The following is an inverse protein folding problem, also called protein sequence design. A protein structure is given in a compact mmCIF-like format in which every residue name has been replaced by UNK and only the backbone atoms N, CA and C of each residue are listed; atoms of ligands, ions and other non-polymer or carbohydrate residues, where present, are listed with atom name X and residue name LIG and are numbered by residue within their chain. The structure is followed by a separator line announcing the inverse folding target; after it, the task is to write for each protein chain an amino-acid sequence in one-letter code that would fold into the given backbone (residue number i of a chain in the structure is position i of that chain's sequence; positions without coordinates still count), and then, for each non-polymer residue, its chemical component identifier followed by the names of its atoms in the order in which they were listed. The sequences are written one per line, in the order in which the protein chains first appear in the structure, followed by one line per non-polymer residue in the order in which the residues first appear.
data_IF_948515791446
#
_entry.id   IF_948515791446
#
_cell.length_a   1.000
_cell.length_b   1.000
_cell.length_c   1.000
_cell.angle_alpha   90.00
_cell.angle_beta   90.00
_cell.angle_gamma   90.00
#
_symmetry.space_group_name_H-M   'P 1'
#
loop_
_entity.id
_entity.type
_entity.pdbx_description
1 polymer ?
#
# COMPACT_ATOMS: atom_id res chain seq x y z
N UNK A 1 -27.07 -41.65 54.08
CA UNK A 1 -27.66 -41.33 53.81
C UNK A 1 -26.90 -40.32 52.19
N UNK A 2 -26.62 -41.24 51.18
CA UNK A 2 -27.05 -41.59 49.97
C UNK A 2 -27.14 -39.62 49.41
N UNK A 3 -26.68 -39.82 47.55
CA UNK A 3 -25.88 -40.67 47.19
C UNK A 3 -25.18 -39.84 46.13
N UNK A 4 -23.89 -40.54 45.77
CA UNK A 4 -22.87 -40.26 44.50
C UNK A 4 -23.73 -39.93 42.81
N UNK A 5 -22.72 -39.09 42.66
CA UNK A 5 -22.42 -38.98 41.04
C UNK A 5 -21.54 -37.54 40.50
N UNK A 6 -19.94 -38.01 40.68
CA UNK A 6 -19.17 -38.74 39.88
C UNK A 6 -19.44 -38.90 38.16
N UNK A 7 -18.90 -37.60 37.67
CA UNK A 7 -18.97 -37.85 35.65
C UNK A 7 -17.62 -37.13 35.45
N UNK A 8 -16.62 -38.01 35.94
CA UNK A 8 -15.50 -38.10 35.36
C UNK A 8 -15.33 -38.51 33.75
N UNK A 9 -15.04 -37.07 33.10
CA UNK A 9 -14.55 -37.44 31.32
C UNK A 9 -13.30 -37.16 30.90
N UNK A 10 -12.73 -38.09 31.01
CA UNK A 10 -11.24 -37.73 29.93
C UNK A 10 -11.82 -38.21 28.84
N UNK A 11 -11.15 -37.64 27.85
CA UNK A 11 -10.84 -38.35 26.27
C UNK A 11 -9.41 -38.37 26.11
N UNK A 12 -9.13 -39.56 27.13
CA UNK A 12 -7.84 -40.15 26.15
C UNK A 12 -8.25 -40.27 24.52
N UNK A 13 -7.35 -39.82 23.99
CA UNK A 13 -7.48 -40.30 22.29
C UNK A 13 -5.95 -39.95 21.83
N UNK A 14 -5.17 -41.14 22.69
CA UNK A 14 -3.31 -41.19 21.81
C UNK A 14 -4.33 -41.57 20.07
N UNK A 15 -3.42 -40.66 19.32
CA UNK A 15 -3.43 -40.67 17.92
C UNK A 15 -1.89 -40.76 17.05
N UNK A 16 -0.97 -42.15 17.53
CA UNK A 16 0.18 -41.94 17.90
C UNK A 16 0.02 -42.58 15.65
N UNK A 17 -0.05 -42.13 14.66
CA UNK A 17 -0.11 -42.45 13.38
C UNK A 17 1.13 -42.53 13.03
N UNK A 18 1.86 -43.21 13.42
CA UNK A 18 3.17 -43.61 12.56
C UNK A 18 3.19 -44.06 11.68
N UNK A 19 2.93 -43.47 10.52
CA UNK A 19 3.30 -43.81 9.26
C UNK A 19 4.00 -43.91 7.99
N UNK A 20 5.25 -44.54 7.81
CA UNK A 20 6.32 -44.68 6.69
C UNK A 20 6.14 -43.24 6.12
N UNK A 21 7.81 -42.75 6.27
CA UNK A 21 8.56 -42.47 5.02
C UNK A 21 8.67 -42.98 3.74
N UNK A 22 7.92 -41.81 3.15
CA UNK A 22 7.99 -42.46 1.46
C UNK A 22 9.38 -41.84 1.10
N UNK A 23 10.32 -42.75 0.28
CA UNK A 23 11.64 -41.92 -0.11
C UNK A 23 11.46 -41.17 -1.41
N UNK A 24 12.48 -40.04 -1.71
CA UNK A 24 12.20 -39.17 -3.08
C UNK A 24 11.83 -39.73 -4.02
N UNK A 25 10.79 -39.62 -5.30
CA UNK A 25 10.57 -40.42 -6.38
C UNK A 25 11.66 -39.41 -7.23
N UNK A 26 12.40 -39.71 -8.02
CA UNK A 26 13.42 -39.10 -9.04
C UNK A 26 13.19 -38.70 -9.71
N UNK A 27 13.73 -37.52 -10.36
CA UNK A 27 13.73 -36.72 -11.60
C UNK A 27 13.59 -37.36 -12.97
N UNK A 28 12.53 -37.24 -14.01
CA UNK A 28 12.94 -37.90 -14.96
C UNK A 28 13.61 -37.61 -15.67
N UNK A 29 14.85 -38.13 -16.13
CA UNK A 29 15.94 -38.13 -16.91
C UNK A 29 15.38 -38.02 -18.63
N UNK A 30 14.68 -37.15 -18.61
CA UNK A 30 14.86 -36.36 -20.36
C UNK A 30 16.39 -36.53 -20.74
N UNK A 31 16.62 -37.51 -22.06
CA UNK A 31 17.66 -37.63 -22.37
C UNK A 31 18.45 -36.15 -23.37
N UNK A 32 19.77 -36.25 -22.73
CA UNK A 32 20.47 -35.51 -23.94
C UNK A 32 20.85 -36.57 -25.17
N UNK A 33 19.79 -35.80 -26.82
CA UNK A 33 20.11 -36.21 -27.87
C UNK A 33 21.20 -35.07 -28.30
N UNK A 34 21.97 -35.26 -28.88
CA UNK A 34 23.04 -34.36 -29.20
C UNK A 34 22.87 -33.62 -31.04
N UNK A 35 23.56 -33.55 -32.01
CA UNK A 35 24.40 -32.35 -31.79
C UNK A 35 24.39 -31.59 -33.57
N UNK A 36 24.56 -30.58 -33.45
CA UNK A 36 25.64 -30.10 -35.08
C UNK A 36 24.53 -29.95 -36.23
N UNK A 37 23.85 -29.10 -36.74
CA UNK A 37 24.43 -28.59 -38.09
C UNK A 37 24.70 -27.56 -38.47
N UNK A 38 25.87 -26.48 -38.72
CA UNK A 38 25.77 -25.55 -39.12
C UNK A 38 25.40 -25.54 -40.23
N UNK A 39 24.23 -24.23 -40.70
CA UNK A 39 24.29 -23.99 -41.68
C UNK A 39 24.39 -22.53 -42.05
N UNK A 40 25.04 -21.95 -43.23
CA UNK A 40 25.58 -20.85 -43.90
C UNK A 40 25.29 -19.67 -43.82
N UNK A 41 25.81 -18.22 -44.24
CA UNK A 41 26.25 -17.46 -44.63
C UNK A 41 25.40 -17.11 -45.93
N UNK A 42 24.08 -16.27 -46.55
CA UNK A 42 24.24 -15.65 -47.49
C UNK A 42 23.61 -14.20 -47.06
N UNK A 43 24.32 -12.92 -47.20
CA UNK A 43 25.02 -12.32 -47.97
C UNK A 43 23.73 -11.60 -48.74
N UNK A 44 24.01 -10.21 -49.52
CA UNK A 44 23.40 -9.41 -50.52
C UNK A 44 22.02 -9.50 -50.30
N UNK A 45 21.44 -8.30 -49.57
CA UNK A 45 21.23 -7.32 -50.69
C UNK A 45 20.63 -5.17 -50.06
N UNK A 46 21.59 -4.81 -49.69
CA UNK A 46 21.47 -3.50 -50.36
C UNK A 46 20.22 -3.12 -51.40
N UNK A 47 19.73 -1.80 -50.40
CA UNK A 47 19.34 -1.13 -50.86
C UNK A 47 19.27 0.14 -50.37
N UNK A 48 20.14 1.13 -50.15
CA UNK A 48 20.12 2.56 -49.30
C UNK A 48 19.92 3.50 -51.02
N UNK A 49 19.35 3.95 -50.66
CA UNK A 49 18.88 5.30 -51.71
C UNK A 49 19.62 6.70 -50.87
N UNK A 50 20.48 7.67 -51.52
CA UNK A 50 20.87 8.80 -50.94
C UNK A 50 19.87 9.95 -50.38
N UNK A 51 20.56 10.22 -49.50
CA UNK A 51 19.85 12.08 -49.42
C UNK A 51 19.79 13.08 -50.60
N UNK A 52 18.88 13.92 -50.37
CA UNK A 52 18.56 14.88 -51.02
C UNK A 52 18.16 15.97 -50.02
N UNK A 53 18.24 17.40 -49.56
CA UNK A 53 17.61 18.69 -48.91
C UNK A 53 16.38 18.22 -49.12
N UNK A 54 15.13 18.66 -47.64
CA UNK A 54 14.59 19.67 -48.17
C UNK A 54 14.49 20.70 -46.99
N UNK A 55 14.36 21.98 -46.42
CA UNK A 55 14.26 22.66 -45.83
C UNK A 55 13.32 22.55 -44.84
N UNK A 56 13.10 23.10 -44.00
CA UNK A 56 11.76 23.02 -42.95
C UNK A 56 10.41 23.68 -43.38
N UNK A 57 8.81 23.71 -44.08
CA UNK A 57 8.09 24.73 -43.62
C UNK A 57 7.67 24.86 -41.88
N UNK A 58 7.61 26.01 -42.02
CA UNK A 58 7.63 26.84 -40.95
C UNK A 58 6.76 26.53 -39.84
N UNK A 59 6.72 27.08 -38.63
CA UNK A 59 6.18 26.38 -37.10
C UNK A 59 5.10 27.07 -37.74
N UNK A 60 3.53 26.58 -37.13
CA UNK A 60 2.56 27.29 -37.01
C UNK A 60 2.43 28.06 -35.59
N UNK A 61 2.72 29.16 -35.82
CA UNK A 61 2.78 30.12 -35.12
C UNK A 61 1.46 30.60 -34.18
N UNK A 62 1.85 30.06 -32.57
CA UNK A 62 1.03 30.09 -31.51
C UNK A 62 0.14 31.51 -31.88
N UNK A 63 -1.51 31.47 -31.76
CA UNK A 63 -2.51 32.29 -31.61
C UNK A 63 -1.91 33.06 -30.44
N UNK A 64 -1.62 33.92 -30.66
CA UNK A 64 -1.30 35.39 -29.39
C UNK A 64 -2.28 35.44 -28.00
N UNK A 65 -2.04 35.09 -27.07
CA UNK A 65 -3.28 35.49 -25.95
C UNK A 65 -3.87 36.36 -26.32
N UNK A 66 -4.82 36.63 -26.49
CA UNK A 66 -6.29 37.46 -26.50
C UNK A 66 -5.55 38.40 -25.22
N UNK A 67 -5.22 39.20 -25.06
CA UNK A 67 -5.09 40.52 -24.01
C UNK A 67 -6.59 40.67 -24.11
N UNK A 68 -7.72 40.15 -23.85
CA UNK A 68 -8.92 40.76 -23.28
C UNK A 68 -9.89 39.85 -22.04
N UNK A 69 -9.48 39.59 -20.99
CA UNK A 69 -10.33 40.13 -19.85
C UNK A 69 -9.34 40.02 -18.45
N UNK A 70 -9.51 42.06 -18.65
CA UNK A 70 -9.24 42.82 -17.90
C UNK A 70 -10.80 43.39 -17.83
N UNK A 71 -11.50 42.73 -17.16
CA UNK A 71 -12.91 43.23 -16.46
C UNK A 71 -13.09 42.31 -15.48
N UNK A 72 -13.32 43.14 -14.66
CA UNK A 72 -14.23 43.05 -12.81
C UNK A 72 -14.43 42.29 -12.39
N UNK A 73 -13.13 41.07 -11.31
CA UNK A 73 -14.07 41.28 -9.86
C UNK A 73 -13.09 42.22 -9.06
N UNK A 74 -12.97 43.34 -8.78
CA UNK A 74 -13.12 43.93 -7.66
C UNK A 74 -13.77 43.46 -6.61
N UNK A 75 -13.42 42.64 -5.37
CA UNK A 75 -13.90 42.64 -4.35
C UNK A 75 -12.72 42.58 -3.36
N UNK A 76 -12.07 43.91 -3.00
CA UNK A 76 -11.74 44.03 -1.45
C UNK A 76 -12.05 43.13 -0.21
N UNK A 77 -10.81 42.67 0.55
CA UNK A 77 -11.27 42.06 2.07
C UNK A 77 -11.22 42.75 2.99
N UNK A 78 -12.49 42.17 3.62
CA UNK A 78 -12.19 43.43 5.17
C UNK A 78 -11.49 42.96 6.19
N UNK A 79 -10.87 43.70 6.32
CA UNK A 79 -9.87 43.59 7.69
C UNK A 79 -10.88 43.34 8.93
N UNK A 80 -10.55 41.90 9.59
CA UNK A 80 -11.30 42.19 10.95
C UNK A 80 -10.08 42.58 11.76
N UNK A 81 -10.26 43.59 12.31
CA UNK A 81 -9.89 44.00 13.80
C UNK A 81 -10.23 43.41 14.71
N UNK A 82 -9.60 43.39 15.84
CA UNK A 82 -9.87 43.13 17.16
C UNK A 82 -10.27 41.60 17.30
N UNK A 83 -9.76 41.01 18.28
CA UNK A 83 -9.52 41.61 19.96
C UNK A 83 -8.24 41.16 20.44
N UNK A 84 -7.22 41.72 21.03
CA UNK A 84 -6.58 41.33 22.70
C UNK A 84 -7.57 41.18 23.51
N UNK A 85 -7.22 40.00 24.24
CA UNK A 85 -8.30 39.71 25.73
C UNK A 85 -6.59 39.50 26.07
N UNK A 86 -6.47 39.86 27.83
CA UNK A 86 -5.31 39.98 28.51
C UNK A 86 -5.30 39.31 29.20
N UNK A 87 -3.81 39.15 30.11
CA UNK A 87 -3.21 38.29 30.98
C UNK A 87 -4.36 38.21 32.04
N UNK A 88 -4.83 36.37 32.64
CA UNK A 88 -5.43 36.16 33.90
C UNK A 88 -3.94 35.70 34.66
N UNK A 89 -3.45 36.56 35.75
CA UNK A 89 -3.06 36.01 36.70
C UNK A 89 -2.92 35.22 37.61
N UNK A 90 -2.46 34.58 38.26
CA UNK A 90 -2.70 34.12 39.83
C UNK A 90 -3.50 32.84 40.17
N UNK A 91 -2.73 32.21 41.21
CA UNK A 91 -3.57 31.27 41.86
C UNK A 91 -2.53 29.97 42.64
N UNK A 92 -1.30 30.25 43.14
CA UNK A 92 -1.57 29.89 45.13
C UNK A 92 -1.32 28.12 44.58
N UNK A 93 0.21 27.86 44.88
CA UNK A 93 0.58 27.35 46.29
C UNK A 93 -0.50 26.42 46.79
N UNK A 94 0.42 25.10 46.99
CA UNK A 94 -0.23 23.77 47.84
C UNK A 94 1.01 22.26 47.34
N UNK A 95 1.77 22.45 48.12
CA UNK A 95 2.43 21.19 48.05
C UNK A 95 1.84 20.96 49.89
N UNK A 96 1.93 19.42 49.98
CA UNK A 96 2.00 18.71 50.98
C UNK A 96 2.87 18.03 50.86
N UNK A 97 4.14 17.94 50.94
CA UNK A 97 5.15 17.15 52.01
C UNK A 97 4.37 16.29 52.49
N UNK A 98 4.34 14.83 52.66
CA UNK A 98 4.36 13.77 53.05
C UNK A 98 5.14 12.23 52.48
N UNK A 99 6.25 12.22 53.71
CA UNK A 99 7.00 11.01 53.89
C UNK A 99 6.35 9.76 53.75
N UNK A 100 6.37 8.80 53.48
CA UNK A 100 6.33 7.52 54.31
C UNK A 100 6.47 6.43 53.02
N UNK A 101 7.56 5.65 52.82
CA UNK A 101 7.92 4.34 53.20
C UNK A 101 7.27 3.19 53.25
N UNK A 102 8.04 2.73 52.24
CA UNK A 102 7.81 0.92 51.91
C UNK A 102 6.66 0.83 51.97
N UNK A 103 5.82 0.02 50.81
CA UNK A 103 6.02 -1.45 50.52
C UNK A 103 6.33 -2.21 48.89
N UNK A 104 7.30 -3.13 49.06
CA UNK A 104 7.58 -3.41 48.02
C UNK A 104 6.59 -4.50 47.60
N UNK A 105 5.72 -4.45 46.79
CA UNK A 105 4.28 -4.67 45.86
C UNK A 105 5.31 -5.63 44.63
N UNK A 106 5.66 -7.06 44.90
CA UNK A 106 6.05 -7.44 43.84
C UNK A 106 5.43 -7.10 42.22
N UNK A 107 6.22 -6.49 41.68
CA UNK A 107 6.05 -6.20 39.94
C UNK A 107 5.75 -7.46 39.37
N UNK A 108 3.86 -7.71 39.33
CA UNK A 108 3.35 -8.36 38.68
C UNK A 108 3.66 -8.01 37.43
N UNK A 109 4.44 -9.12 36.29
CA UNK A 109 3.94 -9.21 35.13
C UNK A 109 2.37 -9.04 34.79
N UNK A 110 2.87 -7.46 34.25
CA UNK A 110 1.50 -7.27 33.45
C UNK A 110 1.43 -7.84 32.19
N UNK A 111 0.78 -8.86 32.30
CA UNK A 111 0.79 -10.12 31.26
C UNK A 111 0.66 -8.93 30.04
N UNK A 112 1.56 -9.06 28.97
CA UNK A 112 1.50 -8.08 27.91
C UNK A 112 -0.21 -8.01 27.03
N UNK A 113 -1.11 -6.98 27.15
CA UNK A 113 -2.25 -7.36 27.02
C UNK A 113 -1.49 -7.48 25.14
N UNK A 114 -2.61 -8.91 24.72
CA UNK A 114 -2.19 -8.97 23.18
C UNK A 114 -2.64 -7.84 22.21
N UNK A 115 -1.24 -7.23 21.72
CA UNK A 115 -1.19 -6.30 21.31
C UNK A 115 -2.24 -5.99 20.16
N UNK A 116 -3.25 -5.91 19.67
CA UNK A 116 -4.11 -5.62 18.47
C UNK A 116 -3.01 -5.46 17.22
N UNK A 117 -3.42 -6.73 16.20
CA UNK A 117 -2.66 -6.25 14.67
C UNK A 117 -3.04 -4.59 14.18
N UNK A 118 -1.58 -3.95 14.24
CA UNK A 118 -1.97 -2.61 13.92
C UNK A 118 -0.91 -2.50 13.08
N UNK A 119 -1.07 -0.82 12.50
CA UNK A 119 0.00 -0.67 11.75
C UNK A 119 1.40 0.29 12.42
N UNK A 120 2.47 -0.23 11.79
CA UNK A 120 3.70 -0.24 12.30
C UNK A 120 4.67 0.74 11.97
N UNK A 121 5.14 2.19 12.10
CA UNK A 121 5.89 2.64 11.68
C UNK A 121 7.42 1.69 10.66
N UNK A 122 7.63 2.03 9.84
CA UNK A 122 8.75 1.45 9.20
C UNK A 122 9.75 2.58 8.27
N UNK A 123 10.45 2.11 7.98
CA UNK A 123 11.38 2.73 6.44
C UNK A 123 11.11 2.04 5.62
N UNK A 124 11.84 2.80 4.04
CA UNK A 124 11.13 2.85 2.81
C UNK A 124 12.13 1.50 1.97
N UNK A 125 13.44 0.98 2.74
CA UNK A 125 14.20 -0.34 2.11
C UNK A 125 13.20 -1.40 3.06
N UNK A 126 12.94 -1.32 4.16
CA UNK A 126 12.73 -2.35 4.64
C UNK A 126 11.01 -2.70 4.16
N UNK A 127 10.35 -1.71 3.61
CA UNK A 127 8.95 -1.92 2.88
C UNK A 127 9.35 -2.74 1.44
N UNK A 128 10.24 -2.00 0.87
CA UNK A 128 10.96 -2.90 -0.50
C UNK A 128 11.37 -4.28 -0.06
N UNK A 129 11.58 -4.73 0.47
CA UNK A 129 12.23 -6.06 1.31
C UNK A 129 10.76 -6.91 1.52
N UNK A 130 9.72 -6.15 2.58
CA UNK A 130 8.54 -6.98 2.58
C UNK A 130 7.53 -7.25 1.33
N UNK A 131 7.70 -6.37 0.25
CA UNK A 131 7.15 -6.51 -1.00
C UNK A 131 7.88 -7.28 -2.19
N UNK A 132 9.29 -8.26 -1.39
CA UNK A 132 10.19 -8.91 -2.34
C UNK A 132 10.58 -8.35 -3.61
N UNK A 133 11.06 -7.01 -3.39
CA UNK A 133 12.06 -6.62 -4.03
C UNK A 133 11.31 -4.89 -4.90
N UNK A 134 10.19 -4.69 -4.78
CA UNK A 134 9.86 -3.45 -5.26
C UNK A 134 8.72 -2.68 -4.76
N UNK A 135 8.41 -1.17 -4.49
CA UNK A 135 7.55 -0.67 -3.93
C UNK A 135 7.29 0.21 -4.66
N UNK A 136 5.40 0.79 -4.94
CA UNK A 136 5.60 1.93 -6.05
C UNK A 136 4.94 2.85 -5.64
N UNK A 137 5.85 3.78 -5.86
CA UNK A 137 6.38 5.59 -5.22
C UNK A 137 4.80 6.29 -6.46
N UNK A 138 3.93 7.37 -5.93
CA UNK A 138 3.58 8.18 -6.91
C UNK A 138 4.74 9.27 -6.80
N UNK A 139 4.79 9.61 -8.69
CA UNK A 139 5.83 10.85 -8.51
C UNK A 139 5.07 12.08 -8.50
N UNK A 140 6.14 12.97 -7.33
CA UNK A 140 5.84 14.27 -7.40
C UNK A 140 4.92 14.84 -5.55
N UNK A 141 4.83 13.37 -5.12
CA UNK A 141 4.27 14.05 -4.11
C UNK A 141 4.85 13.37 -2.78
N UNK A 142 5.03 14.33 -1.84
CA UNK A 142 6.12 13.81 -0.54
C UNK A 142 5.56 12.94 0.19
N UNK A 143 6.84 11.92 0.70
CA UNK A 143 6.38 10.66 1.24
C UNK A 143 6.13 10.70 2.86
N UNK A 144 5.35 11.31 3.45
CA UNK A 144 5.61 11.90 4.94
C UNK A 144 5.89 10.20 5.82
N UNK A 145 5.11 9.50 5.92
CA UNK A 145 5.53 8.04 6.45
C UNK A 145 4.97 6.49 5.82
N UNK A 146 6.03 5.69 6.01
CA UNK A 146 5.40 4.49 5.93
C UNK A 146 5.12 3.44 6.70
N UNK A 147 4.26 2.56 6.58
CA UNK A 147 3.59 1.87 7.67
C UNK A 147 3.56 0.60 6.76
N UNK A 148 3.70 -0.23 7.55
CA UNK A 148 3.60 -2.12 7.22
C UNK A 148 1.90 -2.36 8.78
N UNK A 149 1.11 -3.28 8.45
CA UNK A 149 0.38 -3.47 9.10
C UNK A 149 -0.21 -5.15 8.25
N UNK A 150 -1.45 -6.29 8.71
CA UNK A 150 -1.69 -7.08 8.10
C UNK A 150 -2.75 -6.73 7.19
N UNK A 151 -2.69 -7.81 6.45
CA UNK A 151 -4.01 -7.07 5.13
C UNK A 151 -5.63 -7.16 5.73
N UNK A 152 -5.27 -7.65 6.74
CA UNK A 152 -6.81 -8.11 7.62
C UNK A 152 -7.63 -6.32 8.54
N UNK A 153 -6.50 -5.67 7.98
CA UNK A 153 -6.61 -3.92 8.60
C UNK A 153 -7.32 -3.22 7.02
N UNK A 154 -7.26 -3.92 6.04
CA UNK A 154 -7.68 -2.95 4.51
C UNK A 154 -8.37 -4.05 3.88
N UNK A 155 -9.48 -2.97 3.42
CA UNK A 155 -10.19 -3.43 2.73
C UNK A 155 -10.27 -4.29 1.89
N UNK A 156 -10.11 -5.50 1.17
CA UNK A 156 -9.91 -5.79 0.52
C UNK A 156 -9.02 -6.24 -0.30
N UNK A 157 -7.74 -6.30 0.85
CA UNK A 157 -6.41 -6.88 0.83
C UNK A 157 -6.52 -8.30 1.28
N UNK A 158 -5.81 -9.20 0.44
CA UNK A 158 -5.30 -10.52 1.34
C UNK A 158 -5.12 -10.46 2.69
N UNK A 159 -5.81 -11.39 3.60
CA UNK A 159 -5.62 -11.38 5.16
C UNK A 159 -4.45 -11.59 5.88
N UNK A 160 -4.37 -12.46 4.76
CA UNK A 160 -2.82 -13.85 4.95
C UNK A 160 -1.92 -13.05 5.09
N UNK A 161 -1.58 -11.82 4.32
CA UNK A 161 -0.39 -11.23 3.78
C UNK A 161 -0.43 -9.68 4.26
N UNK A 162 0.85 -9.32 4.44
CA UNK A 162 1.27 -7.92 4.90
C UNK A 162 0.97 -6.97 3.63
N UNK A 163 0.57 -5.50 4.54
CA UNK A 163 0.43 -4.32 3.89
C UNK A 163 0.98 -3.58 4.27
N UNK A 164 1.90 -2.70 2.86
CA UNK A 164 2.74 -1.54 2.91
C UNK A 164 1.80 -0.62 2.84
N UNK A 165 1.76 0.72 4.06
CA UNK A 165 1.11 1.60 3.42
C UNK A 165 1.83 3.07 3.48
N UNK A 166 2.07 3.71 2.24
CA UNK A 166 2.43 4.76 1.97
C UNK A 166 1.41 6.25 2.28
N UNK A 167 2.01 6.94 3.18
CA UNK A 167 1.19 7.99 3.26
C UNK A 167 2.17 9.26 2.79
N UNK A 168 0.88 10.49 2.58
CA UNK A 168 1.41 11.44 1.25
C UNK A 168 1.10 12.55 1.70
N UNK A 169 1.69 13.66 1.66
CA UNK A 169 0.86 14.80 1.60
C UNK A 169 0.95 15.42 0.13
N UNK A 170 0.11 16.33 -0.33
CA UNK A 170 -0.06 17.02 -1.80
C UNK A 170 0.70 18.57 -1.15
N UNK A 171 0.40 19.28 -2.10
CA UNK A 171 0.86 20.66 -2.33
C UNK A 171 -0.13 21.48 -1.11
N UNK A 172 -1.89 21.12 -1.33
CA UNK A 172 -2.83 21.32 0.04
C UNK A 172 -2.51 21.04 1.20
N UNK A 173 -1.89 20.66 1.57
CA UNK A 173 -1.45 19.71 2.54
C UNK A 173 -2.97 18.68 3.33
N UNK A 174 -3.24 18.11 1.89
CA UNK A 174 -4.26 16.99 2.11
C UNK A 174 -3.24 15.66 2.35
N UNK A 175 -4.11 14.63 3.12
CA UNK A 175 -3.71 13.51 3.38
C UNK A 175 -3.65 11.92 2.23
N UNK A 176 -3.28 11.76 1.67
CA UNK A 176 -3.29 10.62 0.69
C UNK A 176 -2.71 9.40 0.89
N UNK A 177 -3.03 8.34 1.03
CA UNK A 177 -2.87 7.07 1.53
C UNK A 177 -2.73 6.08 0.09
N UNK A 178 -1.39 5.40 -0.11
CA UNK A 178 -1.44 3.85 -0.95
C UNK A 178 -0.69 3.25 -0.37
N UNK A 179 -2.09 2.23 0.15
CA UNK A 179 -1.91 0.77 0.30
C UNK A 179 -1.20 -0.15 -0.99
N UNK A 180 -0.21 -1.13 -0.80
CA UNK A 180 0.45 -2.05 -1.90
C UNK A 180 0.88 -3.45 -1.01
N UNK A 181 0.13 -4.43 -1.88
CA UNK A 181 0.45 -5.83 -1.17
C UNK A 181 0.62 -6.77 -2.53
N UNK A 182 1.73 -7.36 -2.00
CA UNK A 182 2.03 -8.28 -3.02
C UNK A 182 1.07 -9.97 -2.89
N UNK A 183 0.38 -10.06 -4.00
CA UNK A 183 -0.14 -11.23 -4.28
C UNK A 183 0.78 -12.62 -4.23
N UNK A 184 0.40 -13.52 -3.11
CA UNK A 184 1.07 -14.93 -3.79
C UNK A 184 0.01 -15.64 -5.06
N UNK A 185 0.73 -15.86 -6.13
CA UNK A 185 0.00 -16.74 -6.99
C UNK A 185 0.99 -16.03 -8.80
N UNK A 186 0.45 -16.78 -9.46
CA UNK A 186 1.16 -16.63 -11.03
C UNK A 186 0.22 -15.63 -11.93
N UNK A 187 0.63 -14.64 -12.10
CA UNK A 187 0.01 -13.82 -13.33
C UNK A 187 -0.96 -14.44 -13.90
N UNK A 188 -2.01 -14.01 -14.39
CA UNK A 188 -3.11 -14.21 -14.81
C UNK A 188 -4.43 -15.38 -13.70
N UNK A 189 -4.15 -15.73 -12.36
CA UNK A 189 -4.75 -16.27 -11.33
C UNK A 189 -5.72 -14.90 -10.81
N UNK A 190 -6.65 -14.97 -11.39
CA UNK A 190 -7.78 -13.96 -10.87
C UNK A 190 -7.50 -13.84 -9.28
N UNK A 191 -7.73 -12.59 -8.49
CA UNK A 191 -7.56 -12.91 -7.04
C UNK A 191 -9.33 -13.59 -7.06
N UNK A 192 -9.24 -14.88 -6.20
CA UNK A 192 -10.35 -15.54 -5.71
C UNK A 192 -11.56 -14.30 -5.20
N UNK A 193 -12.71 -14.42 -4.94
CA UNK A 193 -13.48 -13.44 -4.61
C UNK A 193 -13.41 -13.99 -2.77
N UNK A 194 -12.94 -14.74 -2.78
CA UNK A 194 -12.74 -15.04 -1.28
C UNK A 194 -11.65 -14.10 -0.63
N UNK A 195 -10.79 -14.27 -1.24
CA UNK A 195 -9.18 -13.28 -0.95
C UNK A 195 -9.97 -11.61 -0.40
N UNK A 196 -11.05 -11.04 -0.60
CA UNK A 196 -11.13 -10.11 -0.17
C UNK A 196 -10.98 -9.06 -1.31
N UNK A 197 -10.24 -9.89 -2.79
CA UNK A 197 -10.65 -8.90 -4.15
C UNK A 197 -12.15 -9.11 -4.84
N UNK A 198 -12.69 -7.75 -4.76
CA UNK A 198 -14.34 -7.86 -5.50
C UNK A 198 -14.13 -8.19 -6.62
N UNK A 199 -13.55 -9.76 -6.65
CA UNK A 199 -13.25 -10.63 -7.96
C UNK A 199 -12.61 -9.43 -9.31
N UNK A 200 -11.89 -8.62 -8.69
CA UNK A 200 -10.97 -7.65 -9.67
C UNK A 200 -9.89 -8.42 -10.47
N UNK A 201 -9.91 -8.49 -11.79
CA UNK A 201 -9.43 -8.77 -12.79
C UNK A 201 -8.13 -7.78 -13.12
N UNK A 202 -7.19 -8.63 -13.81
CA UNK A 202 -5.61 -7.30 -14.55
C UNK A 202 -6.36 -6.32 -15.39
N UNK A 203 -5.60 -5.05 -15.33
CA UNK A 203 -6.15 -3.84 -15.54
C UNK A 203 -8.04 -3.77 -14.84
N UNK A 204 -8.66 -4.02 -13.97
CA UNK A 204 -9.99 -3.68 -13.67
C UNK A 204 -9.47 -2.60 -12.50
N UNK A 205 -9.87 -1.39 -12.85
CA UNK A 205 -10.10 -0.21 -11.55
C UNK A 205 -11.38 -0.15 -10.75
N UNK A 206 -11.65 -0.30 -9.85
CA UNK A 206 -12.64 0.24 -8.81
C UNK A 206 -12.68 0.99 -7.84
N UNK A 207 -13.37 1.83 -8.31
CA UNK A 207 -13.75 3.26 -7.67
C UNK A 207 -14.86 3.22 -6.41
N UNK A 208 -14.64 3.69 -4.85
CA UNK A 208 -15.71 3.84 -4.69
C UNK A 208 -15.35 4.87 -3.43
N UNK A 209 -16.81 5.32 -3.22
CA UNK A 209 -16.37 7.27 -1.96
C UNK A 209 -17.37 6.68 -0.77
N UNK A 210 -17.07 7.34 -0.18
CA UNK A 210 -18.03 7.11 1.06
C UNK A 210 -17.06 7.87 2.60
N UNK A 211 -17.97 8.79 2.81
CA UNK A 211 -17.65 9.61 4.29
C UNK A 211 -16.60 10.77 3.75
N UNK A 212 -17.12 11.14 1.93
CA UNK A 212 -15.89 12.53 1.82
C UNK A 212 -15.01 11.71 1.21
N UNK A 213 -13.97 10.41 1.23
CA UNK A 213 -13.16 9.85 1.03
C UNK A 213 -13.54 9.54 -0.41
N UNK A 214 -12.72 9.22 -1.09
CA UNK A 214 -12.72 8.57 -2.58
C UNK A 214 -11.81 7.50 -2.62
N UNK A 215 -11.59 6.43 -2.95
CA UNK A 215 -10.58 5.20 -3.02
C UNK A 215 -11.02 4.58 -4.29
N UNK A 216 -9.41 4.51 -5.15
CA UNK A 216 -9.31 3.72 -6.21
C UNK A 216 -8.58 2.35 -5.72
N UNK A 217 -8.73 1.18 -6.29
CA UNK A 217 -8.54 -0.45 -6.37
C UNK A 217 -8.05 -0.61 -7.68
N UNK A 218 -7.00 -0.97 -7.87
CA UNK A 218 -6.91 -1.91 -8.93
C UNK A 218 -5.25 -3.33 -9.02
N UNK A 219 -5.35 -3.67 -9.92
CA UNK A 219 -4.11 -5.01 -9.73
C UNK A 219 -3.53 -3.99 -10.77
N UNK A 220 -2.18 -4.66 -10.91
CA UNK A 220 -1.20 -3.77 -11.60
C UNK A 220 -0.14 -5.55 -12.01
N UNK A 221 -0.03 -4.89 -13.23
CA UNK A 221 0.64 -5.96 -14.17
C UNK A 221 1.44 -7.25 -13.10
N UNK A 222 2.61 -6.55 -12.33
CA UNK A 222 3.36 -7.42 -11.54
C UNK A 222 2.74 -7.92 -10.29
N UNK A 223 1.70 -8.55 -10.17
CA UNK A 223 0.46 -8.92 -9.13
C UNK A 223 0.52 -8.26 -7.57
N UNK A 224 0.72 -7.10 -7.94
CA UNK A 224 0.27 -5.89 -6.99
C UNK A 224 -1.01 -5.77 -6.92
N UNK A 225 -1.55 -5.81 -5.71
CA UNK A 225 -2.99 -5.04 -4.91
C UNK A 225 -2.28 -4.08 -4.59
N UNK A 226 -3.12 -3.14 -5.51
CA UNK A 226 -2.91 -1.25 -5.53
C UNK A 226 -4.59 -0.70 -4.31
N UNK A 227 -4.16 -0.20 -3.33
CA UNK A 227 -5.63 0.91 -3.35
C UNK A 227 -5.05 2.47 -2.95
N UNK A 228 -5.18 3.20 -3.43
CA UNK A 228 -5.05 4.72 -3.05
C UNK A 228 -6.61 5.09 -2.64
N UNK A 229 -5.81 6.49 -1.63
CA UNK A 229 -7.17 6.52 -1.44
C UNK A 229 -7.04 8.03 -0.25
N UNK A 230 -7.97 9.14 -0.58
CA UNK A 230 -7.81 10.52 -0.19
C UNK A 230 -8.96 11.21 -0.42
N UNK A 231 -9.40 12.33 0.70
CA UNK A 231 -10.17 14.02 0.33
C UNK A 231 -9.65 14.37 -0.94
N UNK A 232 -9.85 13.45 -2.37
CA UNK A 232 -9.99 13.78 -3.48
C UNK A 232 -10.94 13.42 -4.61
N UNK A 233 -11.13 14.52 -5.49
CA UNK A 233 -12.35 13.66 -6.22
C UNK A 233 -11.96 12.84 -7.39
N UNK A 234 -12.71 11.67 -7.78
CA UNK A 234 -12.61 10.23 -8.18
C UNK A 234 -11.23 10.79 -9.40
N UNK A 235 -12.11 11.35 -10.39
CA UNK A 235 -10.98 12.21 -11.68
C UNK A 235 -9.40 12.54 -10.94
N UNK A 236 -9.33 13.34 -9.97
CA UNK A 236 -7.87 13.88 -9.39
C UNK A 236 -7.52 12.21 -8.98
N UNK A 237 -7.67 11.28 -7.98
CA UNK A 237 -7.34 10.15 -7.77
C UNK A 237 -7.05 9.38 -8.86
N UNK A 238 -7.91 9.61 -10.14
CA UNK A 238 -7.23 8.93 -11.30
C UNK A 238 -6.14 9.29 -11.92
N UNK A 239 -6.20 10.50 -12.08
CA UNK A 239 -4.82 11.49 -12.62
C UNK A 239 -3.45 10.87 -11.65
N UNK A 240 -3.63 10.29 -10.45
CA UNK A 240 -2.57 10.02 -9.92
C UNK A 240 -2.03 8.31 -9.50
N UNK A 241 -2.94 7.73 -9.78
CA UNK A 241 -3.25 6.58 -10.62
C UNK A 241 -1.76 6.29 -11.58
N UNK A 242 -2.13 7.21 -12.91
CA UNK A 242 -1.27 6.73 -13.79
C UNK A 242 0.27 7.49 -13.37
N UNK A 243 0.52 8.01 -12.55
CA UNK A 243 1.93 8.73 -11.60
C UNK A 243 2.82 7.61 -10.83
N UNK A 244 1.65 6.40 -10.73
CA UNK A 244 2.43 5.31 -10.22
C UNK A 244 3.38 4.39 -10.63
N UNK A 245 4.54 4.61 -10.30
CA UNK A 245 5.70 4.00 -10.93
C UNK A 245 6.50 2.48 -10.13
#
# INVERSE_FOLDING_TARGET
MATRADTSRDPDAAGAGAVSAAPPAAPPKSALSAPAEARPLDDATRQQPPALAAAPPAAPVAPAPTADQRAERSLTPPPAAGAQGPAGLAGLAGAPMRAAEETGAPLARRAAAPVAPAFRRTDLDSAVARLSGSVRLIDGLEITRVEVGPGSLVQGAEPSLEVVRIIYRDARGRRITLDQQRLRGAPGGGLDADAGGAGLLYGDTLTTTAGGTTRIRWLDTKNFWMSLSGPLPADSLRALVERVR
#
